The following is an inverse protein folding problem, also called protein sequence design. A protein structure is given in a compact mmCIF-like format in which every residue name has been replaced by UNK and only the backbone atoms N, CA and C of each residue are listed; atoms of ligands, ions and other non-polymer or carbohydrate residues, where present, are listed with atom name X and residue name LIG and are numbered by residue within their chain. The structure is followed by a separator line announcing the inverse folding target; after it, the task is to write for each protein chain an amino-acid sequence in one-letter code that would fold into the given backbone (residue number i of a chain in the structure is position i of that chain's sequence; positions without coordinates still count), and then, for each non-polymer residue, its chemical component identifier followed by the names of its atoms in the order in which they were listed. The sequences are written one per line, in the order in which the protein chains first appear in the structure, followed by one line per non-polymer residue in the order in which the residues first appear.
data_IF_302900499455
#
_entry.id   IF_302900499455
#
_cell.length_a   1.000
_cell.length_b   1.000
_cell.length_c   1.000
_cell.angle_alpha   90.00
_cell.angle_beta   90.00
_cell.angle_gamma   90.00
#
_symmetry.space_group_name_H-M   'P 1'
#
loop_
_entity.id
_entity.type
_entity.pdbx_description
1 polymer ?
#
# COMPACT_ATOMS: atom_id res chain seq x y z
N UNK A 1 -30.54 -96.62 4.23
CA UNK A 1 -28.83 -96.18 4.22
C UNK A 1 -28.72 -94.69 2.74
N UNK A 2 -29.60 -95.22 1.93
CA UNK A 2 -29.55 -94.30 1.25
C UNK A 2 -30.00 -92.78 1.02
N UNK A 3 -31.12 -92.51 1.79
CA UNK A 3 -31.31 -90.66 1.79
C UNK A 3 -30.87 -89.94 1.97
N UNK A 4 -29.91 -90.33 3.50
CA UNK A 4 -28.75 -89.21 3.76
C UNK A 4 -27.89 -88.83 2.78
N UNK A 5 -27.52 -89.72 1.66
CA UNK A 5 -26.25 -89.00 0.56
C UNK A 5 -27.17 -88.27 -0.55
N UNK A 6 -28.47 -88.29 -0.53
CA UNK A 6 -28.54 -87.12 -1.00
C UNK A 6 -29.30 -86.00 -0.62
N UNK A 7 -28.95 -85.94 0.71
CA UNK A 7 -29.69 -84.92 1.34
C UNK A 7 -28.07 -83.81 1.58
N UNK A 8 -27.20 -84.79 1.79
CA UNK A 8 -25.62 -84.01 1.69
C UNK A 8 -25.52 -83.32 0.51
N UNK A 9 -25.99 -84.18 -0.91
CA UNK A 9 -25.19 -83.60 -2.21
C UNK A 9 -26.48 -82.78 -2.47
N UNK A 10 -27.80 -82.22 -1.70
CA UNK A 10 -28.21 -81.14 -1.91
C UNK A 10 -27.84 -80.00 -1.51
N UNK A 11 -27.61 -80.44 -0.36
CA UNK A 11 -27.17 -78.74 0.90
C UNK A 11 -25.91 -78.68 0.43
N UNK A 12 -24.42 -79.70 -0.22
CA UNK A 12 -23.40 -79.12 -0.73
C UNK A 12 -23.56 -78.27 -2.04
N UNK A 13 -24.91 -78.76 -3.09
CA UNK A 13 -25.59 -77.78 -4.06
C UNK A 13 -25.73 -76.42 -3.84
N UNK A 14 -26.95 -76.35 -2.60
CA UNK A 14 -27.05 -74.88 -2.16
C UNK A 14 -26.29 -73.97 -1.50
N UNK A 15 -25.66 -74.65 -1.11
CA UNK A 15 -23.91 -73.99 -0.32
C UNK A 15 -23.26 -73.69 -1.48
N UNK A 16 -22.82 -73.93 -2.62
CA UNK A 16 -22.39 -74.16 -3.65
C UNK A 16 -23.10 -72.32 -4.70
N UNK A 17 -24.03 -72.89 -4.81
CA UNK A 17 -24.79 -71.70 -5.23
C UNK A 17 -25.09 -70.55 -4.39
N UNK A 18 -25.29 -70.30 -3.04
CA UNK A 18 -25.50 -69.01 -2.50
C UNK A 18 -24.31 -68.61 -2.26
N UNK A 19 -22.59 -69.35 -2.19
CA UNK A 19 -21.47 -68.63 -2.26
C UNK A 19 -21.13 -68.20 -3.68
N UNK A 20 -22.17 -68.88 -4.52
CA UNK A 20 -21.38 -67.81 -5.84
C UNK A 20 -22.62 -66.77 -5.93
N UNK A 21 -23.71 -66.87 -5.31
CA UNK A 21 -24.40 -65.42 -5.20
C UNK A 21 -23.93 -64.17 -4.29
N UNK A 22 -23.33 -64.71 -3.58
CA UNK A 22 -22.72 -64.13 -2.39
C UNK A 22 -21.21 -62.96 -3.30
N UNK A 23 -20.82 -63.87 -3.63
CA UNK A 23 -19.45 -63.35 -4.71
C UNK A 23 -20.27 -62.59 -5.79
N UNK A 24 -20.72 -62.86 -6.76
CA UNK A 24 -21.67 -62.00 -7.39
C UNK A 24 -22.10 -60.22 -6.75
N UNK A 25 -22.76 -60.45 -6.02
CA UNK A 25 -23.37 -59.28 -5.32
C UNK A 25 -22.21 -58.42 -4.68
N UNK A 26 -21.14 -59.21 -4.13
CA UNK A 26 -19.81 -58.67 -3.87
C UNK A 26 -19.10 -57.99 -4.84
N UNK A 27 -19.00 -58.74 -6.13
CA UNK A 27 -18.17 -58.22 -7.38
C UNK A 27 -19.05 -57.08 -8.09
N UNK A 28 -19.96 -57.03 -7.64
CA UNK A 28 -21.47 -56.01 -8.33
C UNK A 28 -21.18 -54.65 -7.13
N UNK A 29 -20.89 -54.56 -6.45
CA UNK A 29 -20.79 -53.59 -5.38
C UNK A 29 -19.69 -52.97 -5.49
N UNK A 30 -18.32 -53.79 -5.23
CA UNK A 30 -17.38 -53.09 -6.01
C UNK A 30 -17.03 -52.62 -7.18
N UNK A 31 -17.70 -52.85 -8.43
CA UNK A 31 -17.73 -52.40 -9.68
C UNK A 31 -18.76 -50.99 -9.58
N UNK A 32 -19.46 -50.86 -8.77
CA UNK A 32 -19.95 -49.51 -8.58
C UNK A 32 -19.52 -48.67 -7.74
N UNK A 33 -18.53 -49.12 -6.90
CA UNK A 33 -18.06 -48.20 -5.99
C UNK A 33 -16.78 -47.78 -6.89
N UNK A 34 -16.19 -48.04 -7.88
CA UNK A 34 -15.14 -47.96 -8.48
C UNK A 34 -15.83 -47.04 -9.52
N UNK A 35 -17.10 -47.35 -10.14
CA UNK A 35 -17.81 -46.17 -11.18
C UNK A 35 -17.83 -44.91 -10.26
N UNK A 36 -18.61 -44.98 -8.64
CA UNK A 36 -18.63 -43.76 -8.02
C UNK A 36 -17.40 -42.54 -8.03
N UNK A 37 -16.52 -43.67 -8.15
CA UNK A 37 -15.07 -42.96 -7.65
C UNK A 37 -14.49 -42.10 -9.15
N UNK A 38 -15.02 -42.56 -10.40
CA UNK A 38 -15.05 -42.04 -11.45
C UNK A 38 -15.17 -40.54 -11.80
N UNK A 39 -16.75 -40.32 -11.11
CA UNK A 39 -17.87 -39.74 -11.23
C UNK A 39 -17.51 -38.91 -10.59
N UNK A 40 -16.68 -38.73 -9.33
CA UNK A 40 -16.28 -37.40 -8.36
C UNK A 40 -14.95 -36.76 -9.12
N UNK A 41 -14.31 -37.58 -10.08
CA UNK A 41 -13.39 -36.78 -10.54
C UNK A 41 -13.51 -36.24 -11.48
N UNK A 42 -14.78 -36.30 -12.56
CA UNK A 42 -14.83 -35.81 -13.42
C UNK A 42 -15.91 -34.60 -13.41
N UNK A 43 -16.34 -34.26 -12.16
CA UNK A 43 -16.93 -32.91 -11.98
C UNK A 43 -16.03 -32.17 -11.58
N UNK A 44 -14.33 -31.96 -11.41
CA UNK A 44 -13.71 -30.66 -11.84
C UNK A 44 -13.31 -30.14 -12.84
N UNK A 45 -13.93 -28.88 -13.04
CA UNK A 45 -13.33 -28.62 -14.58
C UNK A 45 -12.17 -27.08 -14.33
N UNK A 46 -11.03 -27.69 -14.84
CA UNK A 46 -9.70 -26.80 -14.41
C UNK A 46 -9.77 -25.78 -15.10
N UNK A 47 -10.53 -25.41 -16.22
CA UNK A 47 -10.47 -24.13 -17.01
C UNK A 47 -11.83 -23.14 -16.21
N UNK A 48 -12.91 -23.69 -15.10
CA UNK A 48 -13.90 -22.87 -14.71
C UNK A 48 -13.28 -22.36 -13.07
N UNK A 49 -12.72 -23.44 -12.82
CA UNK A 49 -12.06 -23.30 -11.59
C UNK A 49 -10.98 -23.70 -11.07
N UNK A 50 -9.11 -22.87 -11.30
CA UNK A 50 -8.39 -23.33 -11.29
C UNK A 50 -7.56 -23.60 -10.03
N UNK A 51 -6.96 -24.57 -9.46
CA UNK A 51 -6.37 -24.39 -8.16
C UNK A 51 -5.02 -23.75 -8.55
N UNK A 52 -5.66 -22.37 -7.96
CA UNK A 52 -4.43 -21.56 -8.07
C UNK A 52 -3.13 -21.77 -6.92
N UNK A 53 -2.17 -22.08 -7.44
CA UNK A 53 -0.91 -22.17 -6.28
C UNK A 53 -0.69 -20.62 -5.97
N UNK A 54 -0.32 -20.36 -3.90
CA UNK A 54 -0.35 -19.39 -3.91
C UNK A 54 0.89 -18.72 -4.49
N UNK A 55 1.91 -19.30 -4.71
CA UNK A 55 3.22 -19.07 -5.85
C UNK A 55 2.59 -18.09 -6.49
N UNK A 56 2.05 -18.66 -7.91
CA UNK A 56 1.09 -18.12 -9.04
C UNK A 56 0.34 -17.06 -8.66
N UNK A 57 0.09 -17.21 -7.63
CA UNK A 57 -0.99 -16.11 -7.31
C UNK A 57 -0.17 -15.07 -7.02
N UNK A 58 1.06 -15.05 -6.22
CA UNK A 58 1.82 -13.86 -5.77
C UNK A 58 2.48 -13.53 -6.94
N UNK A 59 2.86 -14.11 -7.73
CA UNK A 59 4.22 -13.90 -9.29
C UNK A 59 3.47 -12.91 -10.13
N UNK A 60 1.60 -13.34 -10.31
CA UNK A 60 0.78 -12.56 -11.14
C UNK A 60 0.49 -11.51 -10.42
N UNK A 61 0.48 -11.37 -8.99
CA UNK A 61 -0.51 -10.13 -8.56
C UNK A 61 1.45 -9.09 -8.87
N UNK A 62 2.36 -9.58 -8.27
CA UNK A 62 3.91 -8.75 -8.31
C UNK A 62 3.71 -8.31 -9.81
N UNK A 63 3.37 -8.81 -10.72
CA UNK A 63 3.78 -9.00 -12.51
C UNK A 63 2.58 -7.76 -12.78
N UNK A 64 1.00 -7.69 -12.35
CA UNK A 64 0.02 -6.57 -12.54
C UNK A 64 0.58 -5.58 -12.09
N UNK A 65 1.53 -5.80 -10.43
CA UNK A 65 1.52 -4.30 -9.70
C UNK A 65 2.87 -3.73 -10.47
N UNK A 66 3.80 -4.26 -10.82
CA UNK A 66 4.76 -3.69 -11.56
C UNK A 66 4.35 -2.12 -12.31
N UNK A 67 3.67 -2.38 -13.23
CA UNK A 67 3.50 -1.17 -13.89
C UNK A 67 2.98 0.27 -13.27
N UNK A 68 2.44 -0.23 -12.31
CA UNK A 68 1.32 0.57 -11.27
C UNK A 68 2.70 1.33 -10.30
N UNK A 69 3.39 0.57 -10.05
CA UNK A 69 4.70 1.00 -9.18
C UNK A 69 5.78 1.89 -10.53
N UNK A 70 5.77 1.55 -11.43
CA UNK A 70 6.97 1.91 -12.71
C UNK A 70 6.51 3.37 -12.60
N UNK A 71 5.15 3.34 -12.41
CA UNK A 71 4.40 5.53 -12.63
C UNK A 71 4.23 5.69 -11.73
N UNK A 72 3.95 5.01 -10.42
CA UNK A 72 4.09 5.85 -9.17
C UNK A 72 5.78 6.65 -8.77
N UNK A 73 6.72 5.43 -9.54
CA UNK A 73 8.06 6.28 -9.41
C UNK A 73 8.38 7.32 -9.96
N UNK A 74 7.74 6.45 -11.84
CA UNK A 74 7.90 7.65 -12.43
C UNK A 74 7.23 9.26 -11.90
N UNK A 75 5.99 9.16 -11.36
CA UNK A 75 5.74 10.22 -11.00
C UNK A 75 6.07 11.26 -9.31
N UNK A 76 6.92 10.68 -8.51
CA UNK A 76 7.76 10.96 -7.69
C UNK A 76 9.24 11.07 -7.85
N UNK A 77 9.53 10.44 -8.85
CA UNK A 77 10.90 10.78 -9.64
C UNK A 77 11.64 11.93 -9.87
N UNK A 78 11.47 12.63 -8.47
CA UNK A 78 12.05 14.00 -8.28
C UNK A 78 13.55 13.95 -6.97
N UNK A 79 14.31 13.54 -7.26
CA UNK A 79 15.84 12.93 -6.21
C UNK A 79 15.23 12.48 -4.57
N UNK A 80 15.22 11.15 -4.45
CA UNK A 80 15.86 10.55 -2.89
C UNK A 80 16.52 9.54 -2.95
N UNK A 81 18.12 10.27 -3.10
CA UNK A 81 19.17 9.24 -2.42
C UNK A 81 19.35 8.86 -1.25
N UNK A 82 18.63 7.38 -0.74
CA UNK A 82 18.92 7.35 0.60
C UNK A 82 17.84 6.35 1.09
N UNK A 83 17.56 5.06 0.79
CA UNK A 83 17.70 3.27 1.39
C UNK A 83 16.06 3.80 2.29
N UNK A 84 15.16 3.22 1.33
CA UNK A 84 13.57 3.55 1.91
C UNK A 84 13.15 2.27 3.05
N UNK A 85 12.08 3.10 3.07
CA UNK A 85 10.66 2.34 2.98
C UNK A 85 10.16 3.10 2.75
N UNK A 86 9.48 2.86 1.72
CA UNK A 86 8.06 3.73 1.35
C UNK A 86 7.07 3.33 2.17
N UNK A 87 7.06 4.55 3.15
CA UNK A 87 5.86 4.82 3.93
C UNK A 87 4.55 5.75 3.13
N UNK A 88 3.82 5.62 2.87
CA UNK A 88 2.40 6.07 2.19
C UNK A 88 2.97 7.33 2.11
N UNK A 89 2.41 8.65 1.22
CA UNK A 89 2.63 9.69 1.01
C UNK A 89 2.45 10.20 2.54
N UNK A 90 2.30 10.28 3.52
CA UNK A 90 2.48 11.27 4.82
C UNK A 90 2.34 12.68 3.95
N UNK A 91 1.29 13.69 4.30
CA UNK A 91 0.87 14.98 4.08
C UNK A 91 1.77 15.61 4.52
N UNK A 92 2.57 16.29 3.86
CA UNK A 92 4.13 16.99 4.16
C UNK A 92 3.67 17.11 5.93
N UNK A 93 4.25 15.96 6.25
CA UNK A 93 4.59 16.38 8.32
C UNK A 93 5.00 18.02 8.11
N UNK A 94 4.74 18.69 9.30
CA UNK A 94 5.44 20.15 9.50
C UNK A 94 6.95 19.41 10.48
N UNK A 95 8.35 19.81 9.43
CA UNK A 95 9.07 19.74 10.30
C UNK A 95 9.95 21.11 10.61
N UNK A 96 10.42 20.73 11.75
CA UNK A 96 10.92 21.90 12.73
C UNK A 96 12.50 22.22 12.40
N UNK A 97 12.85 23.32 11.32
CA UNK A 97 14.43 23.86 11.28
C UNK A 97 14.80 24.94 12.09
N UNK A 98 16.17 24.35 11.92
CA UNK A 98 16.92 25.36 12.33
C UNK A 98 17.69 27.00 11.36
N UNK A 99 17.11 28.44 11.19
CA UNK A 99 18.10 28.78 10.48
C UNK A 99 18.28 29.72 11.08
N UNK A 100 19.87 30.26 10.91
CA UNK A 100 20.70 31.01 11.40
C UNK A 100 20.70 32.28 10.85
N UNK A 101 20.95 33.65 12.18
CA UNK A 101 20.98 34.80 11.70
C UNK A 101 21.42 35.26 10.04
N UNK A 102 20.68 36.22 9.38
CA UNK A 102 21.14 36.45 8.06
C UNK A 102 20.60 35.59 7.57
N UNK A 103 20.62 34.30 7.91
CA UNK A 103 20.25 33.52 6.54
C UNK A 103 18.87 33.75 6.13
N UNK A 104 18.17 33.69 4.64
CA UNK A 104 16.75 33.23 4.21
C UNK A 104 16.20 32.14 3.87
N UNK A 105 15.18 31.79 4.71
CA UNK A 105 14.35 30.80 4.39
C UNK A 105 13.71 30.79 2.61
N UNK A 106 13.85 30.83 2.00
CA UNK A 106 13.55 30.41 0.51
C UNK A 106 12.02 29.34 0.41
N UNK A 107 10.93 29.31 0.36
CA UNK A 107 10.11 28.21 -0.24
C UNK A 107 9.38 28.45 -1.45
N UNK A 108 8.80 27.29 -1.60
CA UNK A 108 7.92 26.66 -2.65
C UNK A 108 6.36 26.77 -2.54
N UNK A 109 5.71 27.41 -3.77
CA UNK A 109 4.47 27.48 -4.01
C UNK A 109 3.80 26.50 -2.82
N UNK A 110 2.85 26.83 -2.11
CA UNK A 110 1.83 26.10 -1.13
C UNK A 110 2.00 25.67 -0.08
N UNK A 111 3.86 26.03 0.40
CA UNK A 111 4.48 25.82 1.65
C UNK A 111 4.01 26.51 2.66
N UNK A 112 3.82 26.18 4.13
CA UNK A 112 3.11 26.43 5.44
C UNK A 112 4.39 26.78 6.09
N UNK A 113 4.30 27.98 6.60
CA UNK A 113 5.44 28.13 7.83
C UNK A 113 4.95 28.41 8.91
N UNK A 114 6.30 28.72 9.90
CA UNK A 114 5.64 29.42 11.22
C UNK A 114 6.81 29.73 12.14
N UNK A 115 6.85 30.69 12.03
CA UNK A 115 8.34 31.16 13.20
C UNK A 115 8.04 30.96 14.51
N UNK A 116 8.77 29.51 15.23
CA UNK A 116 8.11 29.32 16.58
C UNK A 116 9.17 30.51 17.73
N UNK A 117 10.16 30.46 17.31
CA UNK A 117 11.30 31.83 18.08
C UNK A 117 12.24 32.60 16.72
N UNK A 118 12.77 33.28 17.76
CA UNK A 118 13.81 34.13 16.74
C UNK A 118 13.16 34.99 16.19
N UNK A 119 13.39 36.13 15.48
CA UNK A 119 12.82 37.06 14.50
C UNK A 119 13.37 37.42 13.19
N UNK A 120 12.21 37.52 12.52
CA UNK A 120 12.79 37.42 10.92
C UNK A 120 11.74 38.20 10.11
N UNK A 121 11.99 38.50 9.01
CA UNK A 121 10.95 39.79 7.88
C UNK A 121 10.74 38.70 7.16
N UNK A 122 9.44 39.08 6.16
CA UNK A 122 9.01 38.38 4.69
C UNK A 122 10.00 38.74 3.98
N UNK A 123 10.61 38.18 2.82
CA UNK A 123 11.21 38.38 1.41
C UNK A 123 10.01 38.27 0.55
N UNK A 124 10.12 39.13 -0.17
CA UNK A 124 9.23 38.82 -1.26
C UNK A 124 10.64 39.95 -2.86
N UNK A 125 10.32 39.23 -4.15
CA UNK A 125 11.11 39.95 -5.27
C UNK A 125 10.26 41.07 -5.63
N UNK A 126 8.72 40.51 -5.02
CA UNK A 126 7.83 41.71 -6.32
C UNK A 126 6.87 43.18 -5.31
N UNK A 127 6.97 43.88 -5.21
CA UNK A 127 5.97 45.00 -4.58
C UNK A 127 4.49 44.23 -4.48
N UNK A 128 4.37 44.71 -3.30
CA UNK A 128 2.57 44.20 -3.43
C UNK A 128 2.16 43.02 -3.35
N UNK A 129 2.97 42.11 -3.19
CA UNK A 129 2.96 40.38 -3.32
C UNK A 129 4.01 39.76 -2.30
N UNK A 130 2.93 39.70 -1.27
CA UNK A 130 3.86 39.20 -0.31
C UNK A 130 3.82 37.60 0.46
N UNK A 131 3.37 37.23 1.66
CA UNK A 131 3.11 35.85 1.61
C UNK A 131 2.00 35.92 2.78
N UNK A 132 0.84 35.36 2.15
CA UNK A 132 -0.55 35.00 2.59
C UNK A 132 -0.65 34.81 4.45
N UNK A 133 -1.29 35.71 5.06
CA UNK A 133 -1.22 35.54 6.84
C UNK A 133 -2.52 34.99 7.09
N UNK A 134 -2.34 34.15 7.14
CA UNK A 134 -3.75 32.92 7.35
C UNK A 134 -4.36 33.11 8.26
N UNK A 135 -3.89 33.34 9.55
CA UNK A 135 -4.61 34.28 11.01
C UNK A 135 -5.36 34.97 10.57
N UNK A 136 -5.03 36.28 9.74
CA UNK A 136 -5.47 37.56 9.79
C UNK A 136 -6.51 37.63 8.61
N UNK A 137 -5.93 36.66 7.55
CA UNK A 137 -6.72 36.45 5.79
C UNK A 137 -6.43 38.06 5.59
N UNK A 138 -4.60 38.43 5.73
CA UNK A 138 -4.19 39.91 5.00
C UNK A 138 -2.63 39.14 4.12
N UNK A 139 -2.46 39.97 3.25
CA UNK A 139 -1.33 39.63 2.63
C UNK A 139 0.35 40.65 3.59
N UNK A 140 1.53 39.48 4.07
CA UNK A 140 2.11 40.79 4.64
C UNK A 140 3.79 41.01 3.47
N UNK A 141 4.13 42.11 3.27
CA UNK A 141 4.69 42.52 2.30
C UNK A 141 6.25 42.33 2.74
N UNK A 142 7.18 42.58 1.81
CA UNK A 142 8.31 42.56 2.17
C UNK A 142 8.79 43.63 3.03
N UNK A 143 9.91 42.80 3.75
CA UNK A 143 10.41 43.65 4.98
C UNK A 143 9.45 43.93 6.15
N UNK A 144 7.99 43.11 6.63
CA UNK A 144 7.38 43.07 7.34
C UNK A 144 7.86 41.99 8.38
N UNK A 145 7.73 42.53 9.75
CA UNK A 145 8.26 41.44 10.77
C UNK A 145 7.17 40.01 10.43
N UNK A 146 7.66 38.80 10.40
CA UNK A 146 7.00 37.96 10.89
C UNK A 146 6.59 37.38 12.15
N UNK A 147 4.67 37.50 12.10
CA UNK A 147 4.57 37.36 13.54
C UNK A 147 4.77 35.76 14.22
N UNK A 148 5.26 35.57 14.98
CA UNK A 148 5.14 34.35 15.72
C UNK A 148 4.22 33.86 16.26
N UNK A 149 4.08 32.40 15.87
CA UNK A 149 3.26 31.19 16.19
C UNK A 149 2.07 31.44 15.44
N UNK A 150 1.90 32.13 14.00
CA UNK A 150 0.97 32.49 13.15
C UNK A 150 1.35 31.65 11.82
N UNK A 151 0.60 30.89 10.80
CA UNK A 151 0.61 30.41 9.91
C UNK A 151 1.09 31.51 8.47
N UNK A 152 1.71 31.20 7.69
CA UNK A 152 1.85 32.26 6.61
C UNK A 152 1.85 30.79 5.51
N UNK A 153 1.88 30.88 4.45
CA UNK A 153 1.28 30.27 3.52
C UNK A 153 2.07 30.72 2.23
N UNK A 154 2.85 30.29 1.35
CA UNK A 154 3.46 30.85 0.12
C UNK A 154 2.71 30.74 -0.87
N UNK A 155 2.04 32.03 -1.60
CA UNK A 155 0.65 31.85 -2.80
C UNK A 155 1.31 31.31 -4.13
N UNK A 156 2.80 31.64 -4.00
CA UNK A 156 3.73 30.67 -5.36
C UNK A 156 4.96 30.90 -4.99
N UNK A 157 5.56 30.16 -5.88
CA UNK A 157 6.94 29.34 -5.64
C UNK A 157 7.91 29.39 -6.32
N UNK A 158 9.31 29.34 -6.27
CA UNK A 158 9.89 29.35 -7.08
C UNK A 158 10.54 30.57 -7.78
N UNK A 159 10.04 31.92 -6.97
CA UNK A 159 10.84 33.01 -7.12
C UNK A 159 11.34 33.55 -5.72
N UNK A 160 11.92 33.27 -5.01
CA UNK A 160 12.63 33.45 -3.88
C UNK A 160 12.03 33.95 -2.75
N UNK A 161 10.85 34.10 -2.53
CA UNK A 161 9.71 34.37 -1.38
C UNK A 161 9.78 33.46 -0.19
N UNK A 162 9.96 34.03 0.76
CA UNK A 162 10.23 33.41 2.43
C UNK A 162 10.36 34.65 3.38
N UNK A 163 10.99 33.77 4.50
CA UNK A 163 11.38 34.73 5.08
C UNK A 163 12.98 35.09 6.05
N UNK A 164 13.65 36.34 5.99
CA UNK A 164 14.71 36.18 6.37
C UNK A 164 14.89 36.51 8.19
N UNK A 165 16.22 35.96 8.51
CA UNK A 165 16.36 36.11 9.71
C UNK A 165 17.08 37.66 10.15
N UNK A 166 16.22 37.91 11.46
CA UNK A 166 16.82 39.38 11.45
C UNK A 166 17.36 39.34 12.83
N UNK A 167 16.98 38.19 13.96
CA UNK A 167 17.68 38.36 15.26
C UNK A 167 19.50 38.17 14.91
N UNK A 168 19.28 38.30 16.49
CA UNK A 168 21.13 37.54 16.85
C UNK A 168 20.62 36.28 16.92
N UNK A 169 20.19 35.57 17.18
CA UNK A 169 20.21 34.03 17.75
C UNK A 169 19.41 33.44 16.63
N UNK A 170 19.56 32.00 16.54
CA UNK A 170 19.11 31.19 15.72
C UNK A 170 17.21 31.25 15.82
N UNK A 171 17.18 31.12 14.48
CA UNK A 171 15.20 31.12 14.55
C UNK A 171 14.95 29.26 14.25
N UNK A 172 13.84 29.16 15.34
CA UNK A 172 13.39 27.93 14.56
C UNK A 172 11.95 27.93 14.19
N UNK A 173 11.84 27.34 12.87
CA UNK A 173 10.81 27.44 11.73
C UNK A 173 10.44 25.93 11.92
N UNK A 174 9.01 25.96 12.18
CA UNK A 174 8.05 24.76 11.52
C UNK A 174 7.89 24.92 9.84
N UNK A 175 8.28 24.44 9.21
CA UNK A 175 8.01 24.28 7.49
C UNK A 175 6.86 22.96 6.96
N UNK A 176 6.18 23.11 6.51
CA UNK A 176 5.26 22.11 5.80
C UNK A 176 5.22 22.28 4.02
N UNK A 177 6.46 21.39 3.55
CA UNK A 177 6.54 21.57 2.01
C UNK A 177 7.99 21.99 1.83
N UNK A 178 8.41 22.19 0.87
CA UNK A 178 9.05 22.46 0.15
C UNK A 178 10.42 23.72 0.54
N UNK A 179 11.21 23.64 0.65
CA UNK A 179 12.41 24.95 1.13
C UNK A 179 13.33 24.82 0.49
N UNK A 180 14.45 26.13 0.79
CA UNK A 180 16.22 25.92 0.71
C UNK A 180 16.20 27.04 1.49
N UNK A 181 18.02 26.89 2.19
CA UNK A 181 18.11 27.66 2.89
C UNK A 181 19.36 28.86 2.64
N UNK A 182 19.77 30.20 2.32
CA UNK A 182 20.44 30.65 1.22
C UNK A 182 20.93 31.39 2.57
N UNK A 183 22.50 31.98 2.45
CA UNK A 183 23.10 32.69 2.94
C UNK A 183 23.71 32.29 3.77
#
# INVERSE_FOLDING_TARGET
MWRIFDVAKLYSKEVKIMKKRIVLIISVALAALIALSVIATAAYDSTSDPIISLSYLTKYVEEALKPINDKIDALTGGESGGNGTTSPATADAFTVIEVKPGQELQCTAATELILRSGSAVIVSPFDNQGLCYMTAGVDLQAGTAVPKNHCLLIPRGNDGRGIKITGSGTAYVMVGGAYKIVG
#
